data_IF_293302735943
#
_entry.id   IF_293302735943
#
_cell.length_a   1.000
_cell.length_b   1.000
_cell.length_c   1.000
_cell.angle_alpha   90.00
_cell.angle_beta   90.00
_cell.angle_gamma   90.00
#
_symmetry.space_group_name_H-M   'P 1'
#
loop_
_entity.id
_entity.type
_entity.pdbx_description
1 polymer ?
#
# COMPACT_ATOMS: atom_id res chain seq x y z
N UNK A 1 4.37 -1.05 -18.52
CA UNK A 1 3.99 -2.28 -17.01
C UNK A 1 3.30 -1.43 -16.80
N UNK A 2 2.03 -1.68 -16.91
CA UNK A 2 0.26 -0.59 -16.62
C UNK A 2 0.54 -1.23 -14.91
N UNK A 3 1.01 -0.79 -13.99
CA UNK A 3 0.24 -1.04 -12.56
C UNK A 3 -1.04 -1.04 -12.92
N UNK A 4 -1.50 -2.31 -12.34
CA UNK A 4 -2.77 -2.29 -12.37
C UNK A 4 -2.86 -1.22 -10.45
N UNK A 5 -3.44 0.16 -10.63
CA UNK A 5 -3.76 0.21 -9.77
C UNK A 5 -4.95 -0.36 -8.93
N UNK A 6 -4.76 -0.98 -7.99
CA UNK A 6 -5.39 -1.54 -7.24
C UNK A 6 -5.40 -0.44 -5.82
N UNK A 7 -6.26 0.00 -6.32
CA UNK A 7 -7.27 1.29 -5.17
C UNK A 7 -7.58 0.33 -4.36
N UNK A 8 -6.47 0.81 -3.34
CA UNK A 8 -6.72 0.21 -1.80
C UNK A 8 -8.05 0.75 -1.19
N UNK A 9 -8.79 0.14 0.10
CA UNK A 9 -9.70 0.91 0.70
C UNK A 9 -9.53 1.01 1.80
N UNK A 10 -9.84 2.11 2.79
CA UNK A 10 -9.31 1.94 4.06
C UNK A 10 -10.04 2.83 4.86
N UNK A 11 -10.16 1.86 5.99
CA UNK A 11 -11.43 2.90 6.85
C UNK A 11 -10.35 3.37 8.23
N UNK A 12 -10.89 4.49 8.27
CA UNK A 12 -10.28 5.90 9.40
C UNK A 12 -11.35 6.18 9.96
N UNK A 13 -11.15 5.82 11.56
CA UNK A 13 -12.00 6.46 12.38
C UNK A 13 -11.32 6.95 13.11
N UNK A 14 -11.93 8.33 13.06
CA UNK A 14 -11.66 9.96 13.80
C UNK A 14 -11.64 9.61 15.54
N UNK A 15 -11.82 8.23 16.02
CA UNK A 15 -12.47 7.82 17.56
C UNK A 15 -13.30 8.36 18.17
N UNK A 16 -13.04 8.07 19.41
CA UNK A 16 -15.02 8.73 19.81
C UNK A 16 -15.26 10.01 19.92
N UNK A 17 -14.96 10.90 19.00
CA UNK A 17 -15.11 12.33 19.42
C UNK A 17 -16.09 12.76 18.12
N UNK A 18 -17.03 13.17 17.95
CA UNK A 18 -17.78 13.80 17.00
C UNK A 18 -17.26 14.81 16.38
N UNK A 19 -16.83 15.49 16.98
CA UNK A 19 -16.06 17.11 16.06
C UNK A 19 -14.99 17.20 15.51
N UNK A 20 -14.23 15.77 15.98
CA UNK A 20 -13.41 15.50 14.87
C UNK A 20 -13.40 14.66 13.58
N UNK A 21 -14.91 13.96 13.75
CA UNK A 21 -15.29 13.11 12.25
C UNK A 21 -15.66 14.69 11.69
N UNK A 22 -16.75 15.37 12.25
CA UNK A 22 -16.98 16.90 11.30
C UNK A 22 -15.68 17.67 10.93
N UNK A 23 -14.63 17.84 11.68
CA UNK A 23 -13.65 18.32 11.65
C UNK A 23 -12.73 17.76 10.17
N UNK A 24 -12.66 16.81 10.07
CA UNK A 24 -12.21 16.12 8.41
C UNK A 24 -12.95 15.86 7.80
N UNK A 25 -14.08 16.03 7.28
CA UNK A 25 -14.76 16.60 6.06
C UNK A 25 -14.60 18.22 6.15
N UNK A 26 -14.97 19.03 7.02
CA UNK A 26 -14.86 20.55 7.14
C UNK A 26 -12.96 20.59 6.08
N UNK A 27 -12.67 20.61 6.85
CA UNK A 27 -11.14 20.73 6.59
C UNK A 27 -10.50 19.94 5.04
N UNK A 28 -11.38 18.97 4.32
CA UNK A 28 -11.05 18.27 3.44
C UNK A 28 -9.39 17.21 4.09
N UNK A 29 -9.40 16.72 5.08
CA UNK A 29 -8.57 15.74 5.67
C UNK A 29 -8.61 14.72 6.39
N UNK A 30 -7.70 13.86 6.21
CA UNK A 30 -7.74 13.20 7.60
C UNK A 30 -6.71 13.17 8.25
N UNK A 31 -6.98 13.06 9.89
CA UNK A 31 -5.63 13.12 10.28
C UNK A 31 -5.43 11.47 11.26
N UNK A 32 -4.11 10.87 11.38
CA UNK A 32 -4.50 9.65 12.96
C UNK A 32 -3.89 10.21 14.03
N UNK A 33 -4.93 10.13 15.04
CA UNK A 33 -4.33 10.31 16.25
C UNK A 33 -4.42 8.89 17.32
N UNK A 34 -3.09 8.39 16.97
CA UNK A 34 -3.28 7.51 18.64
C UNK A 34 -2.90 7.86 19.47
N UNK A 35 -4.23 7.64 20.79
CA UNK A 35 -3.66 7.50 21.76
C UNK A 35 -2.81 8.51 22.35
N UNK A 36 -3.51 9.61 22.86
CA UNK A 36 -2.33 10.46 23.95
C UNK A 36 -1.09 11.34 22.58
N UNK A 37 -1.84 11.56 21.57
CA UNK A 37 -1.28 12.71 20.72
C UNK A 37 -0.09 11.95 19.80
N UNK A 38 0.20 10.59 20.27
CA UNK A 38 1.46 10.06 20.10
C UNK A 38 2.26 10.70 18.95
N UNK A 39 2.00 10.89 17.77
CA UNK A 39 1.83 11.45 16.35
C UNK A 39 3.03 12.28 17.04
N UNK A 40 2.52 13.49 17.60
CA UNK A 40 3.53 14.95 17.67
C UNK A 40 4.97 14.78 18.25
N UNK A 41 5.38 13.69 18.63
CA UNK A 41 6.38 13.12 19.66
C UNK A 41 7.14 12.68 18.40
N UNK A 42 6.47 12.04 17.16
CA UNK A 42 7.57 11.76 16.17
C UNK A 42 7.23 12.65 14.67
N UNK A 43 6.87 14.13 15.07
CA UNK A 43 6.65 14.72 14.04
C UNK A 43 7.90 14.75 12.86
N UNK A 44 8.92 15.46 13.34
CA UNK A 44 10.41 14.99 12.11
C UNK A 44 10.44 13.71 11.19
N UNK A 45 10.89 12.95 12.87
CA UNK A 45 11.21 11.50 11.97
C UNK A 45 10.61 11.01 11.24
N UNK A 46 8.74 10.91 11.29
CA UNK A 46 8.20 10.44 10.17
C UNK A 46 8.10 10.75 8.87
N UNK A 47 8.04 12.49 8.99
CA UNK A 47 8.54 13.22 7.98
C UNK A 47 9.95 12.51 6.89
N UNK A 48 11.13 12.50 7.77
CA UNK A 48 12.14 11.81 7.63
C UNK A 48 11.97 10.85 7.26
N UNK A 49 11.54 9.94 7.89
CA UNK A 49 11.07 8.52 7.38
C UNK A 49 10.00 8.32 6.02
N UNK A 50 9.14 9.52 5.72
CA UNK A 50 8.73 9.13 4.73
C UNK A 50 9.28 9.75 2.87
N UNK A 51 10.30 10.28 3.31
CA UNK A 51 11.61 10.83 2.59
C UNK A 51 12.96 10.24 2.24
N UNK A 52 13.00 8.91 3.00
CA UNK A 52 14.34 8.34 2.75
C UNK A 52 14.34 7.46 1.37
N UNK A 53 15.13 7.97 0.84
CA UNK A 53 15.35 7.19 -0.15
C UNK A 53 15.59 5.17 0.25
N UNK A 54 14.88 4.39 0.35
CA UNK A 54 14.83 3.35 1.14
C UNK A 54 15.55 2.03 -0.27
N UNK A 55 16.91 2.75 -0.47
CA UNK A 55 17.71 2.03 -1.38
C UNK A 55 18.61 0.85 -0.46
N UNK A 56 18.05 0.21 -0.08
CA UNK A 56 19.35 -0.65 0.07
C UNK A 56 20.30 -1.26 -0.79
N UNK A 57 21.44 -0.82 -0.21
CA UNK A 57 22.62 -1.00 -1.01
C UNK A 57 22.93 -2.73 -1.35
N UNK A 58 22.24 -3.55 -0.74
CA UNK A 58 22.22 -4.59 -1.33
C UNK A 58 21.30 -5.12 -2.22
N UNK A 59 19.61 -4.40 -2.49
CA UNK A 59 19.37 -4.69 -3.93
C UNK A 59 19.92 -4.14 -4.71
N UNK A 60 20.83 -3.47 -4.62
CA UNK A 60 21.18 -2.32 -6.09
C UNK A 60 21.88 -3.33 -6.80
N UNK A 61 22.85 -4.36 -5.60
CA UNK A 61 23.63 -4.98 -6.31
C UNK A 61 23.26 -6.60 -6.46
N UNK A 62 22.08 -6.61 -6.04
CA UNK A 62 21.59 -7.75 -6.59
C UNK A 62 20.75 -7.40 -7.95
N UNK A 63 19.91 -6.35 -7.90
CA UNK A 63 19.07 -5.99 -9.50
C UNK A 63 20.18 -5.77 -10.30
N UNK A 64 21.75 -5.53 -10.12
CA UNK A 64 22.50 -5.24 -11.34
C UNK A 64 23.47 -7.00 -11.73
N UNK A 65 23.28 -7.62 -10.29
CA UNK A 65 23.41 -8.96 -10.79
C UNK A 65 22.82 -9.46 -11.58
N UNK A 66 21.13 -9.22 -11.71
CA UNK A 66 19.74 -9.55 -12.52
C UNK A 66 19.95 -8.85 -13.78
N UNK A 67 20.24 -7.80 -13.79
CA UNK A 67 20.71 -7.15 -15.14
C UNK A 67 21.45 -7.38 -16.16
N UNK A 68 22.39 -8.19 -15.45
CA UNK A 68 23.80 -8.12 -16.11
C UNK A 68 23.31 -10.08 -16.90
N UNK A 69 22.65 -10.55 -15.89
CA UNK A 69 22.21 -12.06 -16.10
C UNK A 69 21.09 -11.56 -17.15
N UNK A 70 19.96 -11.11 -17.38
CA UNK A 70 19.05 -10.52 -18.34
C UNK A 70 19.94 -10.35 -19.61
N UNK A 71 20.65 -9.37 -19.50
CA UNK A 71 21.29 -9.23 -20.63
C UNK A 71 22.04 -10.17 -21.12
N UNK A 72 22.88 -11.16 -20.71
CA UNK A 72 23.80 -12.20 -21.12
C UNK A 72 22.51 -13.19 -21.81
N UNK A 73 21.71 -13.81 -21.26
CA UNK A 73 20.26 -14.80 -21.49
C UNK A 73 19.71 -13.76 -22.85
N UNK A 74 19.53 -12.77 -23.63
CA UNK A 74 18.81 -12.19 -24.56
C UNK A 74 20.15 -12.29 -25.15
N UNK A 75 20.93 -12.38 -25.17
CA UNK A 75 22.48 -12.21 -26.17
C UNK A 75 21.96 -13.57 -26.73
N UNK A 76 22.19 -14.85 -26.02
CA UNK A 76 22.02 -16.22 -25.85
C UNK A 76 20.92 -16.38 -26.63
N UNK A 77 19.78 -15.95 -26.40
CA UNK A 77 18.47 -15.97 -26.78
C UNK A 77 18.86 -15.49 -28.27
N UNK A 78 19.21 -14.19 -28.67
CA UNK A 78 19.40 -13.93 -29.91
C UNK A 78 20.81 -14.54 -30.98
N UNK A 79 21.34 -15.23 -30.21
CA UNK A 79 22.33 -15.87 -30.87
C UNK A 79 22.01 -17.71 -31.18
N UNK A 80 21.23 -17.79 -30.61
CA UNK A 80 20.50 -19.21 -30.44
C UNK A 80 19.47 -18.95 -31.42
N UNK A 81 18.37 -18.24 -32.14
CA UNK A 81 17.84 -17.24 -32.62
C UNK A 81 18.75 -17.38 -34.60
N UNK A 82 19.41 -16.85 -33.90
CA UNK A 82 20.15 -16.20 -35.43
C UNK A 82 20.91 -17.68 -35.89
N UNK A 83 20.99 -18.71 -35.39
CA UNK A 83 21.56 -19.83 -35.63
C UNK A 83 20.51 -21.29 -36.06
N UNK A 84 19.41 -20.49 -36.32
CA UNK A 84 18.33 -21.53 -37.02
C UNK A 84 18.50 -20.92 -37.94
N UNK A 85 18.65 -21.93 -38.83
CA UNK A 85 18.44 -21.95 -40.63
C UNK A 85 17.04 -21.93 -41.47
N UNK A 86 16.24 -20.90 -41.69
CA UNK A 86 15.34 -20.72 -41.71
C UNK A 86 14.83 -21.49 -43.21
N UNK A 87 15.87 -21.95 -44.02
CA UNK A 87 15.98 -22.55 -45.23
C UNK A 87 15.68 -24.01 -45.78
N UNK A 88 15.35 -24.99 -44.23
CA UNK A 88 15.84 -26.25 -44.77
C UNK A 88 14.41 -26.89 -44.00
N UNK A 89 13.49 -27.79 -44.74
CA UNK A 89 12.50 -27.85 -44.66
C UNK A 89 12.14 -28.96 -43.60
N UNK A 90 13.33 -29.90 -43.65
CA UNK A 90 13.95 -30.80 -42.82
C UNK A 90 14.28 -30.27 -41.06
N UNK A 91 14.76 -29.28 -41.22
CA UNK A 91 14.81 -28.74 -39.94
C UNK A 91 13.41 -28.15 -38.93
N UNK A 92 13.10 -27.95 -39.55
CA UNK A 92 11.07 -27.37 -39.16
C UNK A 92 10.44 -27.60 -37.58
N UNK A 93 11.06 -29.16 -37.68
CA UNK A 93 10.32 -29.64 -35.99
C UNK A 93 11.43 -29.35 -35.04
N UNK A 94 12.42 -29.52 -35.07
CA UNK A 94 13.61 -29.10 -34.37
C UNK A 94 13.61 -27.79 -34.00
N UNK A 95 13.37 -27.06 -34.55
CA UNK A 95 13.85 -25.85 -34.99
C UNK A 95 11.80 -25.22 -33.87
N UNK A 96 10.54 -25.48 -34.28
CA UNK A 96 9.57 -25.67 -33.52
C UNK A 96 9.94 -26.38 -31.57
N UNK A 97 10.48 -27.02 -31.96
CA UNK A 97 10.47 -28.25 -30.41
C UNK A 97 11.49 -26.86 -29.45
N UNK A 98 12.96 -26.42 -30.58
CA UNK A 98 13.42 -25.39 -29.09
C UNK A 98 12.73 -24.47 -29.37
N UNK A 99 12.14 -23.52 -30.11
CA UNK A 99 11.24 -22.49 -29.59
C UNK A 99 10.26 -23.06 -28.82
N UNK A 100 9.61 -23.91 -28.51
CA UNK A 100 8.55 -24.20 -27.29
C UNK A 100 9.42 -24.35 -26.34
N UNK A 101 10.53 -24.60 -26.46
CA UNK A 101 11.52 -25.00 -24.99
C UNK A 101 12.03 -23.75 -24.24
N UNK A 102 12.13 -22.61 -24.85
CA UNK A 102 12.86 -21.36 -25.07
C UNK A 102 11.92 -20.55 -24.43
N UNK A 103 10.65 -20.44 -24.82
CA UNK A 103 9.46 -20.02 -24.67
C UNK A 103 8.77 -20.40 -23.11
N UNK A 104 9.30 -21.82 -22.98
CA UNK A 104 8.76 -22.37 -21.45
C UNK A 104 9.78 -22.21 -20.52
N UNK A 105 10.87 -21.66 -20.90
CA UNK A 105 12.05 -21.49 -19.48
C UNK A 105 11.96 -19.67 -19.85
N UNK A 106 11.52 -19.18 -20.65
CA UNK A 106 11.51 -17.36 -20.42
C UNK A 106 10.26 -17.31 -19.89
N UNK A 107 8.94 -17.99 -19.73
CA UNK A 107 7.79 -18.03 -18.64
C UNK A 107 8.21 -18.36 -17.86
N UNK A 108 8.71 -19.40 -17.29
CA UNK A 108 9.18 -20.19 -15.92
C UNK A 108 9.91 -18.73 -15.23
N UNK A 109 10.98 -18.06 -15.86
CA UNK A 109 11.62 -16.63 -15.68
C UNK A 109 11.06 -15.69 -15.59
N UNK A 110 9.91 -15.10 -15.77
CA UNK A 110 8.78 -14.79 -15.46
C UNK A 110 8.29 -14.98 -13.97
N UNK A 111 8.07 -15.90 -14.12
CA UNK A 111 7.19 -16.12 -13.25
C UNK A 111 8.13 -16.28 -11.80
N UNK A 112 9.10 -16.51 -11.73
CA UNK A 112 10.01 -16.68 -11.15
C UNK A 112 10.56 -14.97 -10.56
N UNK A 113 10.70 -14.10 -11.32
CA UNK A 113 10.86 -12.47 -11.46
C UNK A 113 9.20 -11.96 -10.88
N UNK A 114 8.82 -12.38 -10.84
CA UNK A 114 7.49 -12.15 -10.07
C UNK A 114 7.53 -12.26 -8.59
N UNK A 115 7.55 -13.77 -8.31
CA UNK A 115 7.68 -14.40 -6.81
C UNK A 115 9.30 -13.52 -5.97
N UNK A 116 9.84 -13.17 -6.89
CA UNK A 116 11.18 -12.57 -6.26
C UNK A 116 10.73 -11.19 -5.96
N UNK A 117 9.91 -10.49 -6.89
CA UNK A 117 9.47 -9.03 -7.01
C UNK A 117 8.59 -9.11 -5.46
N UNK A 118 7.91 -9.81 -5.54
CA UNK A 118 6.55 -9.83 -4.35
C UNK A 118 7.29 -10.30 -2.98
N UNK A 119 8.68 -10.73 -2.80
CA UNK A 119 9.54 -10.96 -1.83
C UNK A 119 9.97 -10.27 -1.23
N UNK A 120 10.84 -9.01 -2.31
CA UNK A 120 11.24 -7.98 -1.54
C UNK A 120 10.34 -7.00 -1.33
N UNK A 121 9.32 -6.58 -2.27
CA UNK A 121 8.32 -5.66 -1.77
C UNK A 121 7.97 -6.32 -0.27
N UNK A 122 7.61 -7.67 0.45
CA UNK A 122 7.42 -8.04 1.68
C UNK A 122 8.95 -7.55 2.72
N UNK A 123 10.24 -7.72 2.14
CA UNK A 123 11.15 -7.21 3.10
C UNK A 123 11.03 -5.84 3.31
N UNK A 124 10.80 -4.88 2.03
CA UNK A 124 11.06 -3.75 2.22
C UNK A 124 9.95 -2.76 3.45
N UNK A 125 8.49 -3.70 3.31
CA UNK A 125 7.44 -3.79 4.27
C UNK A 125 7.90 -3.80 5.68
N UNK A 126 7.77 -5.19 5.99
CA UNK A 126 8.80 -5.66 6.96
C UNK A 126 9.77 -4.64 7.49
N UNK A 127 10.86 -4.45 6.85
CA UNK A 127 11.93 -3.00 7.37
C UNK A 127 11.45 -1.79 7.80
N UNK A 128 10.90 -1.24 6.84
CA UNK A 128 9.93 -0.38 7.27
C UNK A 128 8.90 -0.23 8.76
N UNK A 129 8.60 -1.64 8.87
CA UNK A 129 7.56 -1.88 10.29
C UNK A 129 9.09 -1.96 11.26
N UNK A 130 9.37 -2.75 11.21
CA UNK A 130 10.50 -2.62 11.72
C UNK A 130 10.98 -1.28 12.73
N UNK A 131 11.47 -0.61 11.85
CA UNK A 131 11.90 0.77 11.94
C UNK A 131 11.27 2.15 12.59
N UNK A 132 9.71 1.74 12.22
CA UNK A 132 8.91 2.83 12.90
C UNK A 132 8.55 1.83 14.45
N UNK A 133 8.87 0.74 14.65
CA UNK A 133 8.76 -0.15 16.07
C UNK A 133 9.57 0.13 16.92
N UNK A 134 11.26 0.59 16.46
CA UNK A 134 12.36 0.89 17.05
C UNK A 134 11.85 2.75 17.33
N UNK A 135 12.15 2.94 16.37
CA UNK A 135 11.17 4.62 17.03
C UNK A 135 10.14 4.96 17.80
N UNK A 136 9.30 4.06 18.19
CA UNK A 136 8.27 3.92 18.95
C UNK A 136 8.91 3.28 20.36
N UNK A 137 9.45 2.51 20.23
CA UNK A 137 10.51 2.14 21.51
C UNK A 137 11.56 3.13 22.23
N UNK A 138 12.19 3.65 21.27
CA UNK A 138 13.22 4.76 21.47
C UNK A 138 12.48 5.96 22.64
N UNK A 139 11.44 6.41 21.92
CA UNK A 139 10.54 7.34 22.75
C UNK A 139 9.85 7.18 23.78
N UNK A 140 9.07 5.82 23.71
CA UNK A 140 8.00 5.04 24.89
C UNK A 140 8.93 3.65 25.58
N UNK A 141 8.68 4.11 26.68
CA UNK A 141 9.33 3.02 27.49
C UNK A 141 8.10 2.35 27.85
N UNK A 142 8.34 0.59 27.47
CA UNK A 142 7.56 -0.41 27.73
C UNK A 142 6.14 -0.45 27.41
N UNK A 143 6.03 -0.55 25.86
CA UNK A 143 4.78 -1.13 25.67
C UNK A 143 4.42 -2.51 25.34
N UNK A 144 3.49 -2.68 25.31
CA UNK A 144 2.74 -4.12 25.07
C UNK A 144 2.84 -4.31 24.10
N UNK A 145 3.45 -5.70 23.49
CA UNK A 145 4.05 -5.98 22.16
C UNK A 145 2.60 -6.01 21.28
N UNK A 146 1.50 -6.46 21.84
CA UNK A 146 0.16 -6.24 20.45
C UNK A 146 0.01 -4.75 20.24
N UNK A 147 0.40 -3.76 21.18
CA UNK A 147 -0.39 -2.12 21.26
C UNK A 147 1.28 -1.84 20.05
N UNK A 148 2.14 -2.28 20.61
CA UNK A 148 3.21 -1.85 19.61
C UNK A 148 3.21 -1.93 18.23
N UNK A 149 2.87 -3.79 18.24
CA UNK A 149 2.60 -4.29 16.92
C UNK A 149 1.09 -3.06 15.71
N UNK A 150 0.27 -2.74 16.61
CA UNK A 150 -0.73 -2.28 16.57
C UNK A 150 -0.41 -1.07 15.42
N UNK A 151 0.32 -0.20 16.65
CA UNK A 151 -0.03 1.00 16.35
C UNK A 151 1.54 1.82 15.40
N UNK A 152 2.74 0.58 15.20
CA UNK A 152 3.38 0.44 13.85
C UNK A 152 3.18 0.13 12.70
N UNK A 153 2.09 -0.69 12.51
CA UNK A 153 1.01 -0.65 11.50
C UNK A 153 0.37 0.02 10.97
N UNK A 154 -0.47 1.00 12.00
CA UNK A 154 -1.32 2.03 11.67
C UNK A 154 -0.20 3.15 10.91
N UNK A 155 0.83 3.66 12.04
CA UNK A 155 1.65 4.53 11.41
C UNK A 155 1.82 4.37 9.98
N UNK A 156 2.75 3.27 10.03
CA UNK A 156 3.35 2.66 8.58
C UNK A 156 2.56 2.82 7.45
N UNK A 157 0.88 2.20 7.18
CA UNK A 157 0.17 2.42 6.95
C UNK A 157 -0.21 3.91 7.01
N UNK A 158 -0.50 4.72 7.89
CA UNK A 158 -0.88 6.29 7.45
C UNK A 158 0.36 6.55 6.62
N UNK A 159 1.45 6.67 6.95
CA UNK A 159 2.22 7.16 6.74
C UNK A 159 2.73 7.20 5.11
N UNK A 160 2.89 5.57 4.98
CA UNK A 160 4.09 5.49 3.62
C UNK A 160 2.63 3.83 3.09
N UNK A 161 2.10 3.66 4.11
CA UNK A 161 0.89 2.43 2.70
C UNK A 161 -0.02 3.17 1.99
N UNK A 162 -0.35 4.52 2.68
CA UNK A 162 -1.93 4.92 1.61
C UNK A 162 -1.48 5.51 0.61
N UNK A 163 -2.19 5.53 -0.59
CA UNK A 163 -1.53 6.22 -1.40
C UNK A 163 -2.58 6.98 -2.62
N UNK A 164 -1.99 7.80 -3.51
CA UNK A 164 -3.36 8.79 -4.23
C UNK A 164 -3.94 8.11 -4.90
N UNK A 165 -5.30 8.23 -4.96
CA UNK A 165 -6.56 8.03 -5.29
C UNK A 165 -6.95 6.83 -4.55
N UNK A 166 -6.41 6.26 -3.19
CA UNK A 166 -6.87 5.16 -2.31
C UNK A 166 -8.31 5.59 -1.81
N UNK A 167 -9.20 4.77 -1.69
CA UNK A 167 -10.50 4.88 -1.40
C UNK A 167 -10.15 4.86 0.45
N UNK A 168 -10.77 6.41 0.77
CA UNK A 168 -11.34 6.38 2.10
C UNK A 168 -12.44 6.52 2.83
N UNK A 169 -12.69 5.63 3.54
CA UNK A 169 -14.30 5.61 4.04
C UNK A 169 -13.90 6.08 5.68
N UNK A 170 -15.03 7.06 6.03
CA UNK A 170 -15.19 8.13 7.66
C UNK A 170 -16.08 7.17 7.59
N UNK A 171 -16.29 7.03 8.86
CA UNK A 171 -17.46 6.44 9.49
C UNK A 171 -17.60 7.32 10.78
N UNK A 172 -19.33 7.23 10.47
CA UNK A 172 -19.73 8.43 11.55
C UNK A 172 -20.72 7.28 12.18
N UNK A 173 -19.75 6.50 13.40
CA UNK A 173 -20.78 5.48 13.82
C UNK A 173 -21.74 5.40 15.25
N UNK A 174 -21.69 6.96 15.55
CA UNK A 174 -22.92 7.72 16.25
C UNK A 174 -24.40 7.86 15.20
N UNK A 175 -23.82 8.19 13.82
CA UNK A 175 -25.10 7.88 12.77
C UNK A 175 -25.38 6.36 12.08
N UNK A 176 -24.72 5.76 12.33
CA UNK A 176 -24.41 4.34 11.43
C UNK A 176 -24.24 4.42 9.81
N UNK A 177 -23.42 5.91 9.26
CA UNK A 177 -23.55 6.32 8.30
C UNK A 177 -21.74 6.39 7.81
N UNK A 178 -21.37 6.48 6.90
CA UNK A 178 -19.88 6.79 6.33
C UNK A 178 -19.96 7.79 5.63
N UNK A 179 -18.50 8.56 5.07
CA UNK A 179 -18.51 9.21 4.10
C UNK A 179 -17.49 8.82 3.80
N UNK A 180 -17.30 8.83 2.03
CA UNK A 180 -16.40 8.11 1.02
C UNK A 180 -15.54 9.16 0.29
N UNK A 181 -14.18 8.99 0.99
CA UNK A 181 -13.35 10.12 0.02
C UNK A 181 -12.33 9.08 -0.94
N UNK A 182 -11.11 10.28 -1.44
CA UNK A 182 -10.21 9.80 -2.17
C UNK A 182 -9.35 10.54 -1.68
N UNK A 183 -7.90 9.77 -1.40
CA UNK A 183 -6.56 10.52 -0.89
C UNK A 183 -5.77 11.31 -1.72
N UNK A 184 -5.92 12.75 -1.95
CA UNK A 184 -5.53 13.41 -2.86
C UNK A 184 -3.85 13.88 -2.69
N UNK A 185 -3.35 13.82 -1.77
CA UNK A 185 -2.20 14.17 -1.24
C UNK A 185 -1.58 12.77 -0.61
N UNK A 186 -0.26 12.88 -0.66
CA UNK A 186 0.81 12.15 0.52
C UNK A 186 0.58 12.77 1.75
N UNK A 187 0.98 11.98 3.10
CA UNK A 187 1.45 12.77 4.06
C UNK A 187 1.80 13.85 4.70
N UNK A 188 1.53 14.57 5.06
CA UNK A 188 2.65 15.69 5.66
C UNK A 188 2.27 16.07 7.16
N UNK A 189 3.57 16.64 7.64
CA UNK A 189 3.54 16.93 9.19
C UNK A 189 3.62 18.67 9.05
N UNK A 190 2.94 19.02 10.00
CA UNK A 190 2.92 20.60 10.28
C UNK A 190 2.60 20.90 12.21
N UNK A 191 3.83 21.43 11.72
CA UNK A 191 4.18 21.36 13.59
C UNK A 191 2.82 22.83 14.25
N UNK A 192 2.23 22.67 15.44
CA UNK A 192 1.21 23.37 15.88
C UNK A 192 -0.06 23.77 14.91
N UNK A 193 -0.38 22.25 14.47
CA UNK A 193 -1.75 22.81 13.87
C UNK A 193 -2.35 21.05 14.82
N UNK A 194 -2.47 21.46 15.99
CA UNK A 194 -2.89 20.36 17.20
C UNK A 194 -3.20 19.25 16.30
N UNK A 195 -4.35 18.87 16.74
CA UNK A 195 -5.20 16.94 16.14
C UNK A 195 -4.56 16.49 15.29
N UNK A 196 -4.41 17.86 13.61
CA UNK A 196 -3.92 17.37 12.48
C UNK A 196 -3.00 17.67 11.95
N UNK A 197 -2.19 18.31 13.03
CA UNK A 197 -0.84 18.20 12.83
C UNK A 197 -0.36 16.94 11.69
N UNK A 198 -0.41 15.91 12.15
CA UNK A 198 -0.73 14.58 10.91
C UNK A 198 -1.69 14.36 9.89
N UNK A 199 -1.54 15.00 8.70
CA UNK A 199 -2.40 15.12 7.90
C UNK A 199 -2.60 14.12 5.95
N UNK A 200 -2.97 13.84 6.01
CA UNK A 200 -3.19 13.84 4.27
C UNK A 200 -4.75 14.83 3.69
N UNK A 201 -4.63 15.05 2.54
CA UNK A 201 -5.86 15.39 1.94
C UNK A 201 -6.89 14.85 1.17
N UNK A 202 -7.74 14.74 1.68
CA UNK A 202 -8.62 13.58 1.03
C UNK A 202 -10.02 15.06 0.23
N UNK A 203 -10.35 14.32 -0.96
CA UNK A 203 -11.40 14.67 -1.48
C UNK A 203 -13.11 14.17 -1.04
N UNK A 204 -13.26 14.74 -0.43
CA UNK A 204 -14.84 13.99 0.04
C UNK A 204 -15.97 13.89 -0.87
N UNK A 205 -16.53 13.14 -1.14
CA UNK A 205 -18.06 13.30 -1.20
C UNK A 205 -18.88 13.66 -0.67
N UNK A 206 -19.97 14.18 -1.02
CA UNK A 206 -21.39 14.67 -0.13
C UNK A 206 -22.31 13.72 0.15
N UNK A 207 -21.66 12.53 -0.52
CA UNK A 207 -22.31 11.19 -0.12
C UNK A 207 -22.45 10.59 1.14
N UNK A 208 -23.76 10.62 1.86
CA UNK A 208 -23.72 9.96 2.79
C UNK A 208 -24.23 7.81 2.90
N UNK A 209 -23.10 7.28 3.56
CA UNK A 209 -23.67 6.19 2.79
C UNK A 209 -23.90 5.52 3.83
N UNK A 210 -25.18 5.00 4.13
CA UNK A 210 -24.93 4.11 5.30
C UNK A 210 -24.59 2.78 5.55
N UNK A 211 -24.21 2.29 6.77
CA UNK A 211 -23.59 1.15 7.19
C UNK A 211 -23.37 -0.23 5.80
N UNK A 212 -24.76 -0.05 6.37
CA UNK A 212 -25.54 -1.81 5.49
C UNK A 212 -25.53 -1.43 4.33
N UNK A 213 -25.03 -0.36 3.25
CA UNK A 213 -24.85 -0.52 2.02
C UNK A 213 -23.15 -0.94 1.21
N UNK A 214 -22.36 -0.75 2.36
CA UNK A 214 -21.07 -0.77 2.35
C UNK A 214 -20.64 -2.08 2.29
N UNK A 215 -20.69 -2.91 3.04
CA UNK A 215 -20.43 -4.67 2.84
C UNK A 215 -21.00 -5.17 4.01
N UNK A 216 -21.32 -6.57 3.57
CA UNK A 216 -21.71 -7.63 4.84
C UNK A 216 -20.50 -7.82 5.61
N UNK A 217 -20.95 -7.70 7.08
CA UNK A 217 -19.80 -7.36 8.38
C UNK A 217 -18.83 -6.16 8.36
N UNK A 218 -19.12 -5.24 7.97
CA UNK A 218 -18.89 -3.88 7.93
C UNK A 218 -18.87 -3.24 9.51
N UNK A 219 -19.88 -3.78 9.96
CA UNK A 219 -20.15 -3.55 11.42
C UNK A 219 -19.17 -4.17 12.52
N UNK A 220 -18.23 -5.51 12.17
CA UNK A 220 -17.49 -6.26 12.46
C UNK A 220 -15.88 -5.32 12.73
N UNK A 221 -15.67 -5.14 11.30
CA UNK A 221 -15.05 -3.89 11.42
C UNK A 221 -14.67 -2.97 12.04
N UNK A 222 -16.03 -2.45 12.55
CA UNK A 222 -15.99 -1.29 13.63
C UNK A 222 -15.16 -1.88 15.32
N UNK A 223 -15.68 -2.73 15.64
CA UNK A 223 -15.26 -3.70 16.86
C UNK A 223 -13.55 -3.70 17.08
N UNK A 224 -13.12 -4.14 15.59
CA UNK A 224 -11.65 -4.21 16.13
C UNK A 224 -11.08 -3.41 16.56
N UNK A 225 -11.00 -2.15 17.51
CA UNK A 225 -10.50 -1.94 18.49
C UNK A 225 -9.06 -0.51 17.61
N UNK A 226 -9.05 -0.96 16.21
CA UNK A 226 -8.10 0.07 15.24
C UNK A 226 -8.75 1.19 14.66
N UNK A 227 -7.71 2.26 14.67
CA UNK A 227 -8.00 3.09 13.99
C UNK A 227 -7.73 3.68 12.53
N UNK A 228 -7.05 2.71 11.83
CA UNK A 228 -6.75 2.54 10.56
C UNK A 228 -6.82 1.05 10.24
N UNK A 229 -8.23 0.97 9.11
CA UNK A 229 -8.27 -0.63 8.49
C UNK A 229 -8.13 -0.59 7.11
N UNK A 230 -7.16 -1.57 6.69
CA UNK A 230 -6.68 -1.70 5.18
C UNK A 230 -7.99 -3.05 5.09
N UNK A 231 -8.73 -2.89 4.23
CA UNK A 231 -10.15 -3.82 3.56
C UNK A 231 -9.32 -4.42 2.67
N UNK A 232 -9.90 -5.90 2.71
CA UNK A 232 -9.52 -6.67 1.75
C UNK A 232 -10.19 -7.92 1.52
N UNK A 233 -10.82 -8.71 0.53
CA UNK A 233 -11.74 -9.75 -0.07
C UNK A 233 -13.38 -8.87 -0.20
N UNK A 234 -13.90 -9.39 0.07
CA UNK A 234 -15.61 -9.11 -1.12
C UNK A 234 -15.98 -7.88 -0.64
N UNK A 235 -15.57 -7.33 1.14
CA UNK A 235 -15.94 -6.19 1.76
C UNK A 235 -15.26 -4.94 0.90
N UNK A 236 -14.14 -5.12 0.57
CA UNK A 236 -12.92 -4.30 -0.33
C UNK A 236 -13.75 -3.85 -1.75
N UNK A 237 -14.13 -5.28 -2.57
CA UNK A 237 -14.44 -4.93 -3.72
C UNK A 237 -16.11 -4.18 -3.48
N UNK A 238 -17.20 -4.58 -2.85
CA UNK A 238 -18.27 -4.09 -2.37
C UNK A 238 -18.08 -2.23 -2.07
N UNK A 239 -17.27 -1.68 -1.19
CA UNK A 239 -16.87 -0.54 -1.32
C UNK A 239 -16.96 0.46 -2.27
N UNK A 240 -15.48 -0.02 -3.18
CA UNK A 240 -15.27 0.26 -4.52
C UNK A 240 -16.50 0.15 -5.45
N UNK A 241 -17.41 -0.71 -5.82
CA UNK A 241 -18.65 -0.38 -6.01
C UNK A 241 -18.93 0.73 -5.45
N UNK A 242 -19.70 1.32 -4.36
CA UNK A 242 -20.55 2.19 -4.20
C UNK A 242 -19.56 3.38 -4.33
N UNK A 243 -17.91 3.59 -4.20
CA UNK A 243 -17.02 4.61 -4.16
C UNK A 243 -17.61 4.89 -5.66
N UNK A 244 -17.62 4.37 -7.21
CA UNK A 244 -17.93 4.28 -8.47
C UNK A 244 -18.90 4.96 -8.66
N UNK A 245 -20.03 5.47 -7.91
CA UNK A 245 -21.52 5.64 -7.88
C UNK A 245 -21.54 7.04 -7.08
N UNK A 246 -20.51 7.58 -6.11
CA UNK A 246 -20.56 8.36 -4.85
C UNK A 246 -19.73 9.49 -6.45
N UNK A 247 -19.99 10.81 -5.99
CA UNK A 247 -19.25 12.29 -6.93
C UNK A 247 -17.99 12.96 -5.93
N UNK A 248 -17.02 13.09 -6.72
CA UNK A 248 -16.25 13.80 -6.16
C UNK A 248 -15.65 15.37 -6.69
#
# INVERSE_FOLDING_TARGET
MVHEHRNNVWIIRAGRNRDREQLFLEKGVISLDLNLHLLDHFGEDLEEFRNLPHDHKQYHLMGDKFRDFDRRFRKEFDEAVKKLDHGKEEQRPEVVKKMRSLNRKLKNFDEEMKQFSETMQKFDEFEKLEFIKEMIIAKLAELDPAVLDKWSGEIFHFVSGMRIYDTVVLPIESEGIAFIGKVRENYKYREGFGDLSHYRRIIWSDDRVPFSNLCPGFSELMDSGSHLILVKGDCRDSILEVASKVYF
#
